data_IF_504040147682
#
_entry.id   IF_504040147682
#
_cell.length_a   1.000
_cell.length_b   1.000
_cell.length_c   1.000
_cell.angle_alpha   90.00
_cell.angle_beta   90.00
_cell.angle_gamma   90.00
#
_symmetry.space_group_name_H-M   'P 1'
#
loop_
_entity.id
_entity.type
_entity.pdbx_description
1 polymer ?
#
# COMPACT_ATOMS: atom_id res chain seq x y z
N UNK A 1 37.18 9.66 -30.87
CA UNK A 1 36.15 8.66 -31.17
C UNK A 1 36.02 7.78 -30.45
N UNK A 2 36.72 7.10 -29.42
CA UNK A 2 36.90 6.38 -27.73
C UNK A 2 36.06 6.89 -27.01
N UNK A 3 36.23 8.39 -26.36
CA UNK A 3 35.89 9.22 -25.83
C UNK A 3 34.16 9.12 -25.88
N UNK A 4 33.40 9.31 -27.34
CA UNK A 4 32.21 9.54 -27.57
C UNK A 4 31.43 8.33 -27.26
N UNK A 5 32.29 7.20 -27.48
CA UNK A 5 31.69 5.69 -27.42
C UNK A 5 31.21 5.50 -25.88
N UNK A 6 32.43 5.97 -25.01
CA UNK A 6 32.36 5.49 -23.23
C UNK A 6 31.14 6.59 -22.69
N UNK A 7 30.75 7.91 -23.59
CA UNK A 7 29.87 8.45 -23.30
C UNK A 7 27.95 8.14 -23.36
N UNK A 8 28.14 7.46 -24.75
CA UNK A 8 26.74 6.97 -25.27
C UNK A 8 26.68 5.38 -24.20
N UNK A 9 27.76 5.06 -23.94
CA UNK A 9 27.48 3.78 -22.88
C UNK A 9 27.12 3.74 -21.90
N UNK A 10 27.30 5.09 -20.80
CA UNK A 10 27.22 5.39 -19.43
C UNK A 10 25.52 6.07 -19.45
N UNK A 11 25.21 6.67 -21.12
CA UNK A 11 23.72 7.02 -21.13
C UNK A 11 22.57 5.80 -20.67
N UNK A 12 23.22 4.52 -21.89
CA UNK A 12 22.64 3.72 -21.89
C UNK A 12 22.10 2.92 -20.54
N UNK A 13 23.19 2.69 -20.07
CA UNK A 13 23.36 2.31 -18.21
C UNK A 13 22.22 3.14 -17.58
N UNK A 14 22.42 4.30 -17.81
CA UNK A 14 21.26 5.24 -17.15
C UNK A 14 19.72 5.23 -17.23
N UNK A 15 19.67 4.71 -18.01
CA UNK A 15 17.56 4.66 -19.19
C UNK A 15 17.70 3.57 -18.47
N UNK A 16 18.40 2.46 -18.11
CA UNK A 16 18.00 0.51 -17.56
C UNK A 16 17.71 0.56 -16.64
N UNK A 17 18.24 1.93 -15.43
CA UNK A 17 17.57 1.26 -14.12
C UNK A 17 16.25 1.89 -14.12
N UNK A 18 15.36 1.28 -14.86
CA UNK A 18 13.97 1.33 -14.30
C UNK A 18 13.12 0.25 -13.31
N UNK A 19 13.15 1.25 -11.98
CA UNK A 19 12.43 0.63 -11.00
C UNK A 19 11.20 -0.02 -11.20
N UNK A 20 10.92 -0.82 -11.93
CA UNK A 20 9.81 -1.64 -12.27
C UNK A 20 9.49 -2.19 -11.41
N UNK A 21 8.65 -1.23 -10.08
CA UNK A 21 8.25 -1.68 -9.10
C UNK A 21 6.39 -2.35 -8.89
N UNK A 22 6.67 -3.27 -9.05
CA UNK A 22 5.38 -4.40 -9.55
C UNK A 22 4.25 -3.43 -8.15
N UNK A 23 3.72 -2.51 -8.48
CA UNK A 23 2.35 -2.33 -7.92
C UNK A 23 1.26 -3.04 -7.74
N UNK A 24 1.58 -4.65 -8.28
CA UNK A 24 0.49 -5.99 -7.84
C UNK A 24 0.41 -5.88 -6.67
N UNK A 25 -1.07 -5.25 -6.12
CA UNK A 25 -1.40 -5.22 -4.61
C UNK A 25 -1.84 -6.85 -4.62
N UNK A 26 -1.06 -8.10 -4.64
CA UNK A 26 -1.21 -9.36 -4.02
C UNK A 26 -2.30 -9.33 -2.88
N UNK A 27 -3.64 -9.60 -3.02
CA UNK A 27 -4.63 -9.98 -1.85
C UNK A 27 -4.02 -11.09 -1.30
N UNK A 28 -3.46 -11.89 -0.55
CA UNK A 28 -3.41 -13.59 -0.15
C UNK A 28 -4.39 -14.29 -0.83
N UNK A 29 -4.22 -15.36 -1.14
CA UNK A 29 -5.42 -16.13 -1.71
C UNK A 29 -5.44 -16.64 -0.29
N UNK A 30 -6.69 -16.66 0.42
CA UNK A 30 -6.43 -17.10 1.82
C UNK A 30 -7.60 -16.62 2.90
N UNK A 31 -7.93 -15.36 2.43
CA UNK A 31 -9.04 -14.52 3.08
C UNK A 31 -10.08 -15.33 3.44
N UNK A 32 -10.27 -15.81 4.35
CA UNK A 32 -11.99 -16.64 5.00
C UNK A 32 -12.76 -15.53 4.95
N UNK A 33 -14.13 -15.42 4.56
CA UNK A 33 -15.18 -14.69 4.69
C UNK A 33 -15.42 -14.96 6.11
N UNK A 34 -15.40 -13.44 6.85
CA UNK A 34 -15.46 -13.71 8.33
C UNK A 34 -16.35 -14.54 9.00
N UNK A 35 -16.81 -15.23 9.69
CA UNK A 35 -17.87 -15.76 10.79
C UNK A 35 -18.54 -14.61 11.27
N UNK A 36 -20.09 -14.93 11.38
CA UNK A 36 -20.47 -13.69 11.91
C UNK A 36 -19.75 -13.25 13.21
N UNK A 37 -19.31 -14.45 14.59
CA UNK A 37 -18.95 -14.01 15.60
C UNK A 37 -17.61 -12.82 15.00
N UNK A 38 -16.50 -12.94 14.15
CA UNK A 38 -15.52 -12.14 13.49
C UNK A 38 -16.46 -10.75 13.16
N UNK A 39 -17.33 -10.72 12.43
CA UNK A 39 -17.96 -9.47 11.51
C UNK A 39 -18.11 -8.61 12.65
N UNK A 40 -19.29 -9.49 13.50
CA UNK A 40 -19.52 -8.41 14.75
C UNK A 40 -17.95 -7.85 15.92
N UNK A 41 -17.19 -8.68 16.01
CA UNK A 41 -16.21 -7.69 16.44
C UNK A 41 -15.59 -6.71 15.39
N UNK A 42 -15.38 -7.08 14.35
CA UNK A 42 -15.17 -6.39 13.62
C UNK A 42 -15.73 -4.82 13.80
N UNK A 43 -17.03 -4.88 13.32
CA UNK A 43 -17.75 -4.03 13.53
C UNK A 43 -17.50 -2.93 14.93
N UNK A 44 -17.68 -3.73 16.11
CA UNK A 44 -17.94 -3.00 17.23
C UNK A 44 -16.47 -2.65 17.77
N UNK A 45 -15.22 -3.17 16.74
CA UNK A 45 -13.65 -2.84 16.99
C UNK A 45 -13.70 -1.13 16.11
N UNK A 46 -14.38 -1.67 14.86
CA UNK A 46 -14.64 0.20 14.02
C UNK A 46 -15.55 1.02 14.45
N UNK A 47 -16.88 0.78 14.99
CA UNK A 47 -17.34 1.66 15.82
C UNK A 47 -16.70 2.35 16.91
N UNK A 48 -15.95 1.69 18.05
CA UNK A 48 -14.43 2.21 19.12
C UNK A 48 -13.84 3.04 18.29
N UNK A 49 -13.68 2.78 17.28
CA UNK A 49 -12.24 4.08 16.44
C UNK A 49 -13.10 5.04 16.02
N UNK A 50 -14.39 4.99 15.98
CA UNK A 50 -14.97 6.00 14.78
C UNK A 50 -14.77 7.57 16.30
N UNK A 51 -14.28 8.63 15.32
CA UNK A 51 -14.62 9.58 16.39
C UNK A 51 -14.36 10.90 15.30
N UNK A 52 -15.76 11.43 16.38
CA UNK A 52 -16.41 12.83 15.99
C UNK A 52 -15.75 13.97 15.68
N UNK A 53 -15.77 14.08 14.09
CA UNK A 53 -15.00 15.09 13.59
C UNK A 53 -14.97 16.74 14.51
N UNK A 54 -16.27 16.73 14.69
CA UNK A 54 -16.65 17.97 15.32
C UNK A 54 -15.57 18.25 16.00
N UNK A 55 -15.31 17.16 17.64
CA UNK A 55 -15.04 17.49 18.84
C UNK A 55 -14.01 16.57 19.13
N UNK A 56 -13.12 15.90 17.78
CA UNK A 56 -12.22 15.35 18.27
C UNK A 56 -12.15 13.62 19.05
N UNK A 57 -13.80 13.51 19.86
CA UNK A 57 -13.29 12.73 20.64
C UNK A 57 -14.29 11.38 20.37
N UNK A 58 -13.79 9.99 21.01
CA UNK A 58 -14.58 8.82 20.24
C UNK A 58 -16.33 8.96 20.60
N UNK A 59 -16.80 8.64 19.41
CA UNK A 59 -18.27 8.41 19.53
C UNK A 59 -19.07 7.25 20.56
N UNK A 60 -19.74 8.19 21.87
CA UNK A 60 -19.96 7.02 22.39
C UNK A 60 -20.15 7.39 24.28
N UNK A 61 -18.91 8.60 24.37
CA UNK A 61 -18.82 9.04 25.44
C UNK A 61 -20.33 9.75 26.30
#
# INVERSE_FOLDING_TARGET
>A
MLRLCMLFLSFICLVSVGCGGSNTTEVPQGLTAPTPEEEKALEDYTASQQIDPKTGQPVGN
#
